data_IF_730826715535
#
_entry.id   IF_730826715535
#
_cell.length_a   1.000
_cell.length_b   1.000
_cell.length_c   1.000
_cell.angle_alpha   90.00
_cell.angle_beta   90.00
_cell.angle_gamma   90.00
#
_symmetry.space_group_name_H-M   'P 1'
#
loop_
_entity.id
_entity.type
_entity.pdbx_description
1 polymer ?
#
# COMPACT_ATOMS: atom_id res chain seq x y z
N UNK A 1 0.77 -4.83 -4.23
CA UNK A 1 -0.29 -5.37 -5.55
C UNK A 1 -0.37 -4.04 -6.69
N UNK A 2 -0.67 -2.65 -6.31
CA UNK A 2 -1.41 -1.77 -7.56
C UNK A 2 0.16 -1.70 -8.49
N UNK A 3 1.57 -1.87 -8.23
CA UNK A 3 2.93 -1.86 -9.54
C UNK A 3 2.69 -2.92 -10.49
N UNK A 4 1.73 -4.11 -9.93
CA UNK A 4 2.18 -5.69 -10.64
C UNK A 4 0.79 -4.83 -11.56
N UNK A 5 -0.29 -5.06 -10.82
CA UNK A 5 -1.57 -4.47 -12.14
C UNK A 5 -1.09 -3.04 -12.71
N UNK A 6 -0.23 -2.09 -12.42
CA UNK A 6 0.07 -0.98 -13.61
C UNK A 6 0.42 -1.53 -14.31
N UNK A 7 1.93 -2.39 -14.36
CA UNK A 7 2.83 -3.17 -15.17
C UNK A 7 1.71 -3.79 -15.87
N UNK A 8 0.88 -4.74 -15.58
CA UNK A 8 -0.13 -5.61 -16.23
C UNK A 8 -0.58 -4.57 -17.34
N UNK A 9 -1.71 -3.89 -17.19
CA UNK A 9 -2.16 -2.53 -17.79
C UNK A 9 -1.16 -2.13 -18.69
N UNK A 10 -0.18 -1.51 -18.68
CA UNK A 10 1.34 -1.08 -19.64
C UNK A 10 1.72 -2.49 -20.26
N UNK A 11 2.24 -3.32 -20.57
CA UNK A 11 1.96 -4.35 -21.08
C UNK A 11 0.44 -4.78 -22.26
N UNK A 12 -0.36 -4.32 -21.93
CA UNK A 12 -1.46 -4.91 -22.58
C UNK A 12 -1.34 -3.66 -23.71
N UNK A 13 -1.39 -2.36 -23.53
CA UNK A 13 -1.38 -0.90 -24.58
C UNK A 13 -0.44 -1.25 -25.12
N UNK A 14 0.86 -1.39 -24.33
CA UNK A 14 2.43 -1.75 -25.59
C UNK A 14 1.70 -3.21 -26.55
N UNK A 15 0.90 -4.27 -26.21
CA UNK A 15 0.66 -5.12 -27.03
C UNK A 15 -0.13 -4.18 -28.43
N UNK A 16 -1.56 -3.63 -27.99
CA UNK A 16 -1.91 -2.93 -28.86
C UNK A 16 -1.20 -2.32 -29.90
N UNK A 17 -0.42 -0.88 -29.10
CA UNK A 17 0.59 -0.40 -30.51
C UNK A 17 1.98 -1.54 -31.15
N UNK A 18 2.13 -2.59 -30.78
CA UNK A 18 2.66 -3.41 -31.60
C UNK A 18 1.92 -4.25 -32.87
N UNK A 19 0.46 -4.26 -32.55
CA UNK A 19 -0.14 -4.86 -33.05
C UNK A 19 -0.83 -3.77 -34.54
N UNK A 20 -0.93 -2.73 -34.35
CA UNK A 20 -0.72 -1.57 -34.89
C UNK A 20 0.03 -1.40 -35.89
N UNK A 21 1.25 -1.54 -35.22
CA UNK A 21 3.00 -1.26 -36.36
C UNK A 21 3.16 -2.87 -36.96
N UNK A 22 2.82 -4.43 -36.79
CA UNK A 22 2.43 -4.73 -37.66
C UNK A 22 1.58 -4.55 -38.32
N UNK A 23 0.13 -4.19 -38.51
CA UNK A 23 -0.57 -3.93 -39.83
C UNK A 23 0.28 -2.62 -40.69
N UNK A 24 0.62 -1.20 -40.38
CA UNK A 24 1.28 -0.78 -41.25
C UNK A 24 2.00 -1.08 -41.90
N UNK A 25 3.13 -1.92 -41.17
CA UNK A 25 4.44 -2.68 -42.05
C UNK A 25 3.65 -3.88 -43.13
N UNK A 26 2.38 -4.51 -42.49
CA UNK A 26 1.67 -5.01 -43.84
C UNK A 26 1.05 -4.36 -44.83
N UNK A 27 0.48 -3.40 -44.36
CA UNK A 27 0.14 -2.34 -45.55
C UNK A 27 1.65 -1.74 -46.77
N UNK A 28 2.62 -0.92 -45.88
CA UNK A 28 3.61 -0.41 -46.32
C UNK A 28 4.09 -2.01 -47.72
N UNK A 29 4.50 -3.17 -47.13
CA UNK A 29 4.97 -4.27 -47.90
C UNK A 29 4.15 -4.11 -49.30
N UNK A 30 2.74 -4.49 -48.90
CA UNK A 30 1.76 -4.39 -49.86
C UNK A 30 1.82 -3.11 -50.93
N UNK A 31 2.06 -1.45 -50.65
CA UNK A 31 2.54 -0.63 -51.54
C UNK A 31 3.77 -0.38 -52.18
N UNK A 32 4.98 -0.79 -51.26
CA UNK A 32 6.52 -1.03 -51.60
C UNK A 32 6.82 -1.68 -52.74
N UNK A 33 7.13 -1.70 -53.91
CA UNK A 33 8.11 -2.54 -54.75
C UNK A 33 9.77 -2.63 -54.27
N UNK A 34 10.15 -3.88 -53.39
CA UNK A 34 11.08 -4.33 -53.23
C UNK A 34 12.44 -3.16 -53.10
N UNK A 35 12.29 -2.72 -51.60
CA UNK A 35 12.77 -1.75 -51.40
C UNK A 35 13.92 -2.53 -50.20
N UNK A 36 15.01 -3.07 -50.32
CA UNK A 36 16.07 -3.87 -48.84
C UNK A 36 15.97 -2.61 -47.86
N UNK A 37 15.79 -1.40 -47.79
CA UNK A 37 15.16 -1.17 -46.35
C UNK A 37 14.16 -1.62 -45.63
N UNK A 38 13.27 -2.06 -46.38
CA UNK A 38 12.09 -2.21 -45.63
C UNK A 38 12.21 -3.75 -44.92
N UNK A 39 12.71 -4.75 -45.83
CA UNK A 39 12.90 -6.13 -44.93
C UNK A 39 13.77 -5.79 -43.96
N UNK A 40 14.87 -4.69 -43.56
CA UNK A 40 15.65 -4.66 -42.99
C UNK A 40 14.75 -3.80 -41.87
N UNK A 41 14.30 -3.07 -42.17
CA UNK A 41 12.92 -2.79 -41.06
C UNK A 41 12.17 -3.61 -40.35
N UNK A 42 11.65 -4.87 -41.62
CA UNK A 42 11.16 -5.75 -40.95
C UNK A 42 11.53 -6.82 -39.83
N UNK A 43 12.98 -6.62 -40.31
CA UNK A 43 13.24 -7.69 -39.23
C UNK A 43 13.81 -7.39 -38.20
N UNK A 44 14.13 -5.83 -38.03
CA UNK A 44 14.27 -4.84 -36.81
C UNK A 44 13.14 -4.99 -36.33
N UNK A 45 11.91 -4.74 -36.89
CA UNK A 45 10.75 -4.81 -35.74
C UNK A 45 10.62 -6.39 -35.15
N UNK A 46 10.44 -7.47 -36.09
CA UNK A 46 10.43 -8.81 -35.64
C UNK A 46 11.51 -9.01 -34.21
N UNK A 47 12.51 -8.21 -34.64
CA UNK A 47 13.69 -8.95 -33.57
C UNK A 47 12.92 -7.90 -32.25
N UNK A 48 12.59 -6.63 -32.23
CA UNK A 48 12.07 -5.88 -31.15
C UNK A 48 11.06 -6.78 -30.43
N UNK A 49 9.48 -7.63 -31.51
CA UNK A 49 8.48 -8.12 -30.50
C UNK A 49 9.32 -9.17 -29.96
N UNK A 50 9.85 -10.09 -30.59
CA UNK A 50 10.95 -11.30 -30.15
C UNK A 50 11.87 -11.01 -28.76
N UNK A 51 12.12 -9.58 -28.92
CA UNK A 51 12.59 -8.89 -27.32
C UNK A 51 11.74 -8.97 -26.13
N UNK A 52 10.39 -8.31 -26.53
CA UNK A 52 9.57 -8.00 -25.90
C UNK A 52 8.58 -9.40 -25.06
N UNK A 53 8.45 -10.30 -26.00
CA UNK A 53 7.70 -11.82 -25.58
C UNK A 53 9.03 -12.18 -24.90
N UNK A 54 10.27 -11.91 -25.03
CA UNK A 54 11.18 -12.89 -23.41
C UNK A 54 10.78 -12.06 -22.16
N UNK A 55 10.80 -10.64 -22.61
CA UNK A 55 10.80 -9.93 -21.28
C UNK A 55 9.07 -10.32 -20.42
N UNK A 56 7.94 -10.23 -21.72
CA UNK A 56 6.99 -10.69 -20.90
C UNK A 56 7.06 -11.99 -20.46
N UNK A 57 7.86 -13.09 -20.86
CA UNK A 57 8.24 -14.19 -20.20
C UNK A 57 8.71 -14.45 -19.00
N UNK A 58 9.82 -13.43 -18.70
CA UNK A 58 10.50 -13.40 -17.56
C UNK A 58 9.92 -12.32 -16.52
N UNK A 59 8.75 -11.57 -16.88
CA UNK A 59 8.37 -11.19 -16.13
C UNK A 59 7.21 -11.52 -15.64
N UNK A 60 6.44 -12.70 -16.29
CA UNK A 60 5.18 -13.55 -16.03
C UNK A 60 6.19 -14.79 -15.25
N UNK A 61 7.26 -15.16 -15.10
CA UNK A 61 7.60 -15.90 -14.21
C UNK A 61 8.06 -15.45 -13.08
N UNK A 62 8.87 -13.98 -13.32
CA UNK A 62 8.92 -13.18 -11.50
C UNK A 62 7.49 -12.93 -11.39
N UNK A 63 6.30 -12.58 -11.17
CA UNK A 63 4.58 -12.73 -11.10
C UNK A 63 4.63 -14.16 -10.48
N UNK A 64 4.97 -15.27 -10.82
CA UNK A 64 4.56 -16.45 -10.73
C UNK A 64 5.22 -16.87 -9.30
N UNK A 65 6.53 -16.43 -9.39
CA UNK A 65 7.22 -16.38 -8.10
C UNK A 65 6.82 -15.77 -6.98
N UNK A 66 7.26 -14.37 -7.50
CA UNK A 66 6.34 -13.31 -6.11
C UNK A 66 5.01 -13.73 -5.21
N UNK A 67 4.24 -13.90 -6.91
CA UNK A 67 2.48 -13.82 -6.23
C UNK A 67 2.83 -14.83 -5.00
N UNK A 68 3.07 -16.04 -4.71
CA UNK A 68 2.98 -16.38 -3.30
C UNK A 68 3.25 -15.80 -1.95
N UNK A 69 4.32 -15.39 -2.54
CA UNK A 69 5.08 -14.63 -1.45
C UNK A 69 4.61 -13.47 -0.70
N UNK A 70 4.26 -12.68 -1.47
CA UNK A 70 3.02 -11.31 -1.59
C UNK A 70 2.31 -11.50 -0.79
N UNK A 71 1.06 -12.88 -1.09
CA UNK A 71 0.06 -13.04 -0.76
C UNK A 71 0.44 -13.62 0.84
N UNK A 72 1.17 -13.94 1.15
CA UNK A 72 1.77 -14.36 2.53
C UNK A 72 1.71 -13.61 3.55
N UNK A 73 2.88 -12.87 2.69
CA UNK A 73 3.03 -10.94 3.82
C UNK A 73 2.01 -10.40 3.54
N UNK A 74 1.14 -10.48 2.33
CA UNK A 74 0.05 -9.69 2.27
C UNK A 74 -1.33 -10.11 4.22
N UNK A 75 -0.95 -11.33 4.21
CA UNK A 75 -1.99 -12.26 5.10
C UNK A 75 -1.19 -11.24 6.38
N UNK A 76 0.09 -11.83 6.23
CA UNK A 76 0.96 -11.20 8.02
C UNK A 76 0.47 -10.04 8.18
N UNK A 77 0.63 -9.18 7.10
CA UNK A 77 0.35 -7.63 7.51
C UNK A 77 -0.88 -7.32 7.47
N UNK A 78 -2.10 -8.33 7.50
CA UNK A 78 -3.64 -8.22 7.58
C UNK A 78 -4.06 -8.25 9.16
N UNK A 79 -2.60 -9.53 9.90
CA UNK A 79 -3.00 -9.85 10.80
C UNK A 79 -2.32 -8.94 11.61
N UNK A 80 -1.14 -8.04 11.56
CA UNK A 80 -0.74 -7.43 12.35
C UNK A 80 -1.83 -5.82 12.08
N UNK A 81 -2.45 -5.30 11.12
CA UNK A 81 -3.02 -4.11 11.06
C UNK A 81 -4.26 -4.54 11.84
N UNK A 82 -4.45 -5.78 11.97
CA UNK A 82 -5.92 -6.19 12.86
C UNK A 82 -5.60 -6.41 14.56
N UNK A 83 -4.10 -6.51 14.67
CA UNK A 83 -3.62 -6.66 15.75
C UNK A 83 -3.37 -5.02 16.47
N UNK A 84 -3.28 -4.25 15.49
CA UNK A 84 -3.09 -2.92 15.86
C UNK A 84 -4.08 -2.13 16.52
N UNK A 85 -5.26 -2.46 15.27
CA UNK A 85 -6.64 -2.35 15.32
C UNK A 85 -7.29 -2.10 17.43
N UNK A 86 -6.90 -4.07 17.12
CA UNK A 86 -7.18 -4.37 18.68
C UNK A 86 -6.52 -3.72 19.89
N UNK A 87 -5.52 -3.14 19.68
CA UNK A 87 -4.69 -2.64 20.61
C UNK A 87 -5.11 -0.80 20.52
N UNK A 88 -5.35 -0.33 19.59
CA UNK A 88 -6.50 1.01 19.60
C UNK A 88 -7.13 1.04 20.28
N UNK A 89 -8.68 -0.47 20.28
CA UNK A 89 -9.41 -0.48 20.82
C UNK A 89 -9.64 -0.46 22.18
N UNK A 90 -8.16 -1.87 22.64
CA UNK A 90 -8.07 -1.98 23.89
C UNK A 90 -7.35 -0.43 24.91
N UNK A 91 -6.77 0.28 23.58
CA UNK A 91 -6.53 1.45 24.67
C UNK A 91 -7.38 2.67 25.14
N UNK A 92 -8.54 2.61 24.19
CA UNK A 92 -9.68 3.33 24.76
C UNK A 92 -10.64 3.00 25.55
N UNK A 93 -10.85 1.17 26.05
CA UNK A 93 -11.16 0.59 26.81
C UNK A 93 -10.46 0.87 28.39
N UNK A 94 -8.88 0.93 28.10
CA UNK A 94 -8.26 1.30 29.26
C UNK A 94 -8.86 2.64 29.85
N UNK A 95 -8.21 3.55 28.87
CA UNK A 95 -8.77 4.83 29.29
C UNK A 95 -10.01 5.30 29.97
N UNK A 96 -11.42 4.55 29.13
CA UNK A 96 -12.45 4.55 29.80
C UNK A 96 -12.52 3.76 31.39
N UNK A 97 -12.08 3.22 31.71
CA UNK A 97 -12.05 1.84 32.88
C UNK A 97 -11.19 2.53 33.57
N UNK A 98 -10.09 3.39 33.23
CA UNK A 98 -9.11 4.52 34.34
C UNK A 98 -10.01 5.17 35.51
N UNK A 99 -9.20 4.68 36.46
CA UNK A 99 -10.13 5.78 37.64
C UNK A 99 -9.55 7.51 37.18
N UNK A 100 -8.97 7.94 36.01
CA UNK A 100 -8.74 9.28 35.88
C UNK A 100 -10.32 9.89 36.00
N UNK A 101 -11.83 9.18 36.13
CA UNK A 101 -13.02 9.85 36.09
C UNK A 101 -13.36 9.78 37.80
N UNK A 102 -12.30 9.02 38.54
CA UNK A 102 -13.48 8.99 39.72
C UNK A 102 -12.51 10.07 40.34
N UNK A 103 -13.36 10.71 41.68
CA UNK A 103 -12.40 11.60 42.22
C UNK A 103 -11.17 11.48 43.45
N UNK A 104 -11.17 10.12 43.62
CA UNK A 104 -10.35 9.87 44.38
C UNK A 104 -8.86 9.93 44.64
N UNK A 105 -8.78 9.99 43.00
CA UNK A 105 -7.24 10.50 42.94
C UNK A 105 -6.80 11.48 43.06
N UNK A 106 -5.27 11.49 43.53
CA UNK A 106 -3.82 12.88 43.93
C UNK A 106 -3.55 13.26 42.54
N UNK A 107 -4.05 14.53 42.45
CA UNK A 107 -2.84 14.79 41.18
C UNK A 107 -2.00 14.25 40.84
N UNK A 108 -1.30 14.35 41.45
CA UNK A 108 0.15 13.17 41.15
C UNK A 108 -0.05 12.10 40.61
N UNK A 109 -0.74 11.53 40.99
CA UNK A 109 -1.18 10.15 40.65
C UNK A 109 -2.16 9.82 39.09
N UNK A 110 -2.73 10.85 38.87
CA UNK A 110 -3.60 11.43 37.70
C UNK A 110 -2.58 11.99 36.62
N UNK A 111 -1.80 12.57 37.02
CA UNK A 111 -0.45 12.89 36.24
C UNK A 111 0.71 11.64 35.75
N UNK A 112 0.93 10.84 36.63
CA UNK A 112 1.46 10.15 36.14
C UNK A 112 0.68 8.97 35.23
N UNK A 113 -0.72 8.67 35.53
CA UNK A 113 -1.44 7.88 34.57
C UNK A 113 -1.87 8.42 33.02
N UNK A 114 -1.58 9.35 33.23
CA UNK A 114 -1.55 10.17 31.89
C UNK A 114 -1.04 10.50 31.24
N UNK A 115 0.51 10.90 31.91
CA UNK A 115 2.24 10.61 30.94
C UNK A 115 2.69 9.22 30.46
N UNK A 116 1.98 7.90 31.16
CA UNK A 116 1.69 6.96 31.05
C UNK A 116 0.88 6.50 29.58
N UNK A 117 -0.53 7.52 29.55
CA UNK A 117 -1.22 6.91 28.02
C UNK A 117 -0.81 7.95 27.14
N UNK A 118 0.10 9.03 27.24
CA UNK A 118 0.99 9.88 26.42
C UNK A 118 2.30 9.55 25.33
N UNK A 119 2.74 8.60 26.74
CA UNK A 119 3.83 7.63 25.94
C UNK A 119 3.33 6.80 24.80
N UNK A 120 2.30 5.74 25.72
CA UNK A 120 1.94 4.95 24.33
C UNK A 120 1.01 5.23 23.09
N UNK A 121 0.75 6.79 23.26
CA UNK A 121 -0.42 7.06 22.03
C UNK A 121 0.85 7.68 21.10
N UNK A 122 2.21 8.15 22.03
CA UNK A 122 3.41 8.82 20.78
C UNK A 122 3.86 7.46 20.57
N UNK A 123 4.12 5.88 20.72
CA UNK A 123 4.22 5.33 20.20
C UNK A 123 3.06 4.59 19.26
N UNK A 124 2.08 4.17 19.54
CA UNK A 124 1.15 4.06 18.62
C UNK A 124 0.89 5.24 17.34
N UNK A 125 1.26 6.42 17.49
CA UNK A 125 1.55 7.68 16.22
C UNK A 125 2.47 7.38 15.35
N UNK A 126 3.12 6.94 15.81
CA UNK A 126 4.71 6.61 15.25
C UNK A 126 4.36 4.83 14.41
N UNK A 127 3.65 4.15 14.95
CA UNK A 127 3.37 3.14 14.17
C UNK A 127 2.05 3.15 13.47
N UNK A 128 1.20 4.05 13.03
CA UNK A 128 0.37 4.83 12.76
C UNK A 128 0.10 4.82 11.33
N UNK A 129 1.32 6.16 11.07
CA UNK A 129 2.31 6.52 10.01
C UNK A 129 2.65 4.96 8.99
N UNK A 130 3.65 3.78 9.56
CA UNK A 130 4.56 3.27 8.84
C UNK A 130 2.78 2.22 8.51
N UNK A 131 1.81 1.72 9.29
CA UNK A 131 0.88 1.21 9.16
C UNK A 131 -0.53 1.81 7.66
N UNK A 132 -0.30 3.16 8.27
CA UNK A 132 -1.20 3.69 6.86
C UNK A 132 -0.51 3.70 5.78
N UNK A 133 0.96 3.70 5.64
CA UNK A 133 1.53 3.38 4.40
C UNK A 133 1.46 2.12 4.29
N UNK A 134 1.35 0.97 4.82
CA UNK A 134 1.27 -0.77 4.39
C UNK A 134 -0.47 -0.66 3.94
N UNK A 135 -1.20 -0.14 4.52
CA UNK A 135 -3.02 -0.03 3.98
C UNK A 135 -2.72 0.58 2.90
N UNK A 136 -2.11 1.96 2.46
CA UNK A 136 -2.05 2.48 1.24
C UNK A 136 -1.68 1.53 -0.33
N UNK A 137 -0.65 1.14 0.45
CA UNK A 137 0.47 -0.34 -0.35
C UNK A 137 -0.55 -1.79 -0.75
N UNK A 138 -1.37 -1.80 0.27
CA UNK A 138 -2.18 -3.03 0.01
C UNK A 138 -3.45 -2.91 -0.60
N UNK A 139 -3.90 -1.81 -0.27
CA UNK A 139 -5.35 -1.12 -0.70
C UNK A 139 -6.45 -1.51 0.22
N UNK A 140 -6.32 -1.58 1.17
CA UNK A 140 -7.30 -2.24 2.32
C UNK A 140 -7.84 -1.50 3.07
N UNK A 141 -8.82 -1.51 3.49
CA UNK A 141 -9.19 -0.73 4.57
C UNK A 141 -9.76 -1.26 6.01
N UNK A 142 -9.15 -1.30 6.48
CA UNK A 142 -8.97 -2.11 7.81
C UNK A 142 -8.48 -1.74 9.10
N UNK A 143 -7.84 -0.12 8.74
CA UNK A 143 -7.56 0.45 10.48
C UNK A 143 -8.85 1.40 10.28
N UNK A 144 -9.23 1.80 11.30
CA UNK A 144 -9.93 3.76 11.12
C UNK A 144 -9.22 4.28 12.38
N UNK A 145 -8.10 4.81 11.36
CA UNK A 145 -7.52 5.70 12.29
C UNK A 145 -8.00 7.00 12.97
N UNK A 146 -9.00 7.01 12.39
CA UNK A 146 -10.51 8.33 13.22
C UNK A 146 -10.25 8.03 14.51
N UNK A 147 -10.39 7.07 15.34
CA UNK A 147 -10.18 6.59 16.46
C UNK A 147 -9.19 7.16 17.31
N UNK A 148 -7.96 6.81 16.95
CA UNK A 148 -6.47 7.35 17.37
C UNK A 148 -6.82 8.80 17.69
N UNK A 149 -7.16 9.63 16.77
CA UNK A 149 -7.48 11.05 16.40
C UNK A 149 -8.25 11.91 17.53
N UNK A 150 -9.72 11.00 17.84
CA UNK A 150 -10.47 10.73 18.75
C UNK A 150 -9.58 10.84 19.98
N UNK A 151 -9.33 9.93 20.47
CA UNK A 151 -8.00 9.48 21.50
C UNK A 151 -7.36 10.75 22.28
N UNK A 152 -7.05 11.23 21.15
CA UNK A 152 -5.76 12.53 20.88
C UNK A 152 -6.52 13.36 21.77
N UNK A 153 -7.92 13.64 21.53
CA UNK A 153 -8.85 15.25 22.14
C UNK A 153 -8.67 14.54 23.16
N UNK A 154 -9.45 13.59 23.17
CA UNK A 154 -9.64 12.91 24.60
C UNK A 154 -9.20 12.96 25.74
N UNK A 155 -7.90 13.13 25.25
CA UNK A 155 -6.24 12.80 26.32
C UNK A 155 -5.78 14.05 26.61
N UNK A 156 -6.23 15.50 25.33
CA UNK A 156 -6.14 16.72 25.68
C UNK A 156 -7.37 17.61 26.35
N UNK A 157 -8.53 17.09 26.33
CA UNK A 157 -9.23 17.16 27.03
C UNK A 157 -8.94 17.26 28.64
N UNK A 158 -8.78 15.73 28.98
CA UNK A 158 -8.61 15.18 30.38
C UNK A 158 -7.10 16.33 30.90
N UNK A 159 -5.74 16.40 29.92
CA UNK A 159 -4.99 16.89 30.59
C UNK A 159 -5.23 18.63 30.83
N UNK A 160 -6.37 19.12 30.31
CA UNK A 160 -6.61 20.22 30.38
C UNK A 160 -7.64 20.19 32.15
N UNK A 161 -8.66 19.68 31.97
CA UNK A 161 -9.64 19.51 33.19
C UNK A 161 -9.06 19.19 34.28
N UNK A 162 -7.57 18.61 34.65
CA UNK A 162 -6.99 17.96 35.76
C UNK A 162 -5.52 19.09 35.77
N UNK A 163 -5.38 20.27 35.04
CA UNK A 163 -4.79 21.52 35.07
C UNK A 163 -5.36 22.47 36.00
N UNK A 164 -6.51 22.66 35.26
CA UNK A 164 -7.69 23.61 35.99
C UNK A 164 -8.23 23.01 37.41
#
# INVERSE_FOLDING_TARGET
MRLINSVSGKQQEVEILFELMSRTLSLLKMYSSSNEDEIVLHDKYQTIINRWQNLKTKVMQAKQRLGPTLKEESKLIIEDLKSFQFKIDQLIIDLNQSNLFQHQLTFIQAQFILNAFLTRQKQLDKQALDYKQLQTLLDTTIIDFSKLDLFRETLRHLILTWKT
#
